data_IF_455621715635
#
_entry.id   IF_455621715635
#
_cell.length_a   1.000
_cell.length_b   1.000
_cell.length_c   1.000
_cell.angle_alpha   90.00
_cell.angle_beta   90.00
_cell.angle_gamma   90.00
#
_symmetry.space_group_name_H-M   'P 1'
#
loop_
_entity.id
_entity.type
_entity.pdbx_description
1 polymer ?
#
# COMPACT_ATOMS: atom_id res chain seq x y z
N UNK A 1 3.67 -19.24 29.88
CA UNK A 1 4.29 -17.28 29.20
C UNK A 1 2.95 -16.93 29.52
N UNK A 2 2.17 -15.73 30.14
CA UNK A 2 1.20 -14.87 29.79
C UNK A 2 1.11 -14.49 28.99
N UNK A 3 0.01 -14.25 28.10
CA UNK A 3 -0.17 -13.70 26.41
C UNK A 3 -0.39 -11.90 27.30
N UNK A 4 0.58 -11.38 27.13
CA UNK A 4 0.09 -9.80 27.49
C UNK A 4 -0.61 -9.44 26.34
N UNK A 5 -1.80 -8.95 26.73
CA UNK A 5 -3.43 -8.12 25.88
C UNK A 5 -3.28 -6.72 25.79
N UNK A 6 -2.70 -6.16 24.56
CA UNK A 6 -2.78 -4.86 24.41
C UNK A 6 -4.12 -4.82 23.58
N UNK A 7 -5.10 -4.37 24.71
CA UNK A 7 -6.48 -4.16 24.24
C UNK A 7 -7.30 -2.78 24.98
N UNK A 8 -7.54 -1.70 24.48
CA UNK A 8 -8.33 -0.87 24.94
C UNK A 8 -10.07 -1.31 25.57
N UNK A 9 -10.69 -0.46 26.49
CA UNK A 9 -11.54 -1.08 27.14
C UNK A 9 -13.33 -0.57 26.47
N UNK A 10 -12.83 0.56 25.73
CA UNK A 10 -13.18 0.93 25.05
C UNK A 10 -13.45 1.84 23.53
N UNK A 11 -14.12 2.06 22.49
CA UNK A 11 -13.61 2.44 21.56
C UNK A 11 -14.78 3.72 20.90
N UNK A 12 -13.39 5.11 20.85
CA UNK A 12 -14.17 6.39 20.93
C UNK A 12 -15.33 6.66 19.25
N UNK A 13 -15.13 5.94 18.20
CA UNK A 13 -15.92 6.38 17.26
C UNK A 13 -17.37 6.08 16.81
N UNK A 14 -18.19 6.27 17.86
CA UNK A 14 -19.44 5.20 18.03
C UNK A 14 -20.54 6.93 16.88
N UNK A 15 -20.15 7.76 17.18
CA UNK A 15 -20.97 8.78 16.78
C UNK A 15 -20.30 9.88 15.34
N UNK A 16 -21.75 10.15 14.30
CA UNK A 16 -21.41 11.69 14.06
C UNK A 16 -21.03 11.53 12.75
N UNK A 17 -21.92 12.08 11.53
CA UNK A 17 -22.06 12.00 10.44
C UNK A 17 -20.76 11.35 9.50
N UNK A 18 -21.41 10.53 8.46
CA UNK A 18 -20.50 9.25 7.81
C UNK A 18 -19.73 10.12 6.23
N UNK A 19 -18.31 10.43 7.10
CA UNK A 19 -17.44 10.70 6.23
C UNK A 19 -17.07 9.90 5.25
N UNK A 20 -16.57 9.43 3.77
CA UNK A 20 -16.27 8.92 3.28
C UNK A 20 -14.96 7.87 4.13
N UNK A 21 -14.07 8.07 4.44
CA UNK A 21 -13.37 7.66 5.12
C UNK A 21 -13.54 6.55 5.83
N UNK A 22 -15.08 6.61 6.92
CA UNK A 22 -15.60 5.62 7.59
C UNK A 22 -15.95 4.60 6.72
N UNK A 23 -16.41 4.92 5.71
CA UNK A 23 -17.56 4.09 4.93
C UNK A 23 -16.12 3.17 3.75
N UNK A 24 -15.06 3.52 4.32
CA UNK A 24 -13.88 3.16 3.62
C UNK A 24 -13.27 2.25 4.65
N UNK A 25 -13.38 2.52 6.35
CA UNK A 25 -13.18 1.37 7.33
C UNK A 25 -13.91 0.36 7.44
N UNK A 26 -15.44 0.39 7.24
CA UNK A 26 -16.31 -0.31 7.11
C UNK A 26 -15.90 -1.78 5.95
N UNK A 27 -15.58 -0.79 4.98
CA UNK A 27 -14.85 -1.74 3.81
C UNK A 27 -13.39 -2.54 3.75
N UNK A 28 -12.78 -2.28 4.95
CA UNK A 28 -11.70 -2.50 4.53
C UNK A 28 -11.29 -3.47 4.48
N UNK A 29 -11.71 -4.60 4.79
CA UNK A 29 -10.90 -6.12 4.78
C UNK A 29 -11.53 -6.21 2.72
N UNK A 30 -12.56 -5.81 2.39
CA UNK A 30 -12.55 -5.95 1.06
C UNK A 30 -11.57 -5.15 -0.17
N UNK A 31 -11.53 -3.89 0.55
CA UNK A 31 -10.23 -3.05 -0.05
C UNK A 31 -9.43 -3.79 -0.46
N UNK A 32 -8.71 -4.40 1.08
CA UNK A 32 -7.57 -4.83 0.71
C UNK A 32 -7.46 -6.17 0.00
N UNK A 33 -8.71 -7.08 0.20
CA UNK A 33 -8.61 -8.12 -1.12
C UNK A 33 -8.40 -7.66 -2.30
N UNK A 34 -8.82 -6.88 -2.84
CA UNK A 34 -9.04 -6.17 -4.05
C UNK A 34 -8.14 -5.62 -4.53
N UNK A 35 -7.10 -4.68 -3.89
CA UNK A 35 -5.50 -4.59 -3.92
C UNK A 35 -4.72 -5.12 -3.99
N UNK A 36 -4.92 -6.13 -2.83
CA UNK A 36 -3.95 -7.65 -3.28
C UNK A 36 -3.99 -8.62 -4.51
N UNK A 37 -5.53 -8.97 -5.08
CA UNK A 37 -5.70 -9.02 -6.28
C UNK A 37 -5.31 -8.22 -7.34
N UNK A 38 -5.27 -6.77 -7.66
CA UNK A 38 -4.62 -5.86 -8.72
C UNK A 38 -3.07 -5.97 -8.07
N UNK A 39 -2.23 -5.87 -7.18
CA UNK A 39 -1.44 -6.38 -6.66
C UNK A 39 -0.56 -7.72 -7.57
N UNK A 40 -0.91 -8.34 -7.03
CA UNK A 40 -0.72 -9.95 -7.99
C UNK A 40 -1.19 -10.45 -9.27
N UNK A 41 -1.93 -9.76 -9.64
CA UNK A 41 -2.35 -9.62 -11.11
C UNK A 41 -1.13 -8.76 -11.98
N UNK A 42 -0.62 -7.79 -11.30
CA UNK A 42 0.40 -6.76 -11.42
C UNK A 42 2.08 -7.29 -11.61
N UNK A 43 1.86 -8.19 -10.57
CA UNK A 43 3.44 -8.84 -10.43
C UNK A 43 3.46 -10.21 -11.31
N UNK A 44 2.34 -10.78 -11.55
CA UNK A 44 2.24 -12.09 -12.48
C UNK A 44 2.17 -11.63 -14.21
N UNK A 45 1.61 -10.74 -14.09
CA UNK A 45 1.60 -10.06 -15.82
C UNK A 45 3.15 -9.56 -16.14
N UNK A 46 4.33 -8.65 -15.00
CA UNK A 46 5.31 -7.95 -15.33
C UNK A 46 6.28 -9.06 -16.37
N UNK A 47 5.79 -10.42 -16.49
CA UNK A 47 7.01 -11.15 -17.56
C UNK A 47 6.23 -11.08 -19.02
N UNK A 48 5.17 -10.71 -18.89
CA UNK A 48 4.67 -10.51 -20.21
C UNK A 48 4.37 -8.81 -20.74
N UNK A 49 4.52 -8.06 -19.67
CA UNK A 49 4.76 -6.23 -20.14
C UNK A 49 6.19 -5.94 -20.78
N UNK A 50 6.10 -4.85 -21.48
CA UNK A 50 7.18 -3.89 -21.87
C UNK A 50 8.32 -3.46 -20.67
N UNK A 51 9.14 -3.41 -21.00
CA UNK A 51 10.03 -3.39 -20.14
C UNK A 51 9.53 -1.29 -19.68
N UNK A 52 9.62 -1.04 -20.85
CA UNK A 52 9.02 0.64 -20.61
C UNK A 52 8.14 0.98 -21.21
N UNK A 53 7.50 1.82 -20.93
CA UNK A 53 5.95 2.53 -21.30
C UNK A 53 6.44 3.38 -22.58
N UNK A 54 6.41 3.10 -23.33
CA UNK A 54 6.99 3.90 -24.87
C UNK A 54 5.98 4.84 -25.13
N UNK A 55 4.57 5.24 -25.05
CA UNK A 55 3.86 6.34 -24.86
C UNK A 55 2.98 6.30 -23.71
N UNK A 56 3.19 7.10 -22.71
CA UNK A 56 2.26 7.55 -21.66
C UNK A 56 1.58 8.92 -21.95
N UNK A 57 1.36 9.32 -22.98
CA UNK A 57 0.92 10.72 -23.45
C UNK A 57 -0.71 10.93 -22.96
N UNK A 58 -1.14 9.60 -22.97
CA UNK A 58 -2.82 9.22 -22.39
C UNK A 58 -3.18 9.96 -20.90
N UNK A 59 -1.76 10.11 -20.07
CA UNK A 59 -1.89 10.16 -19.16
C UNK A 59 -1.92 12.01 -18.78
N UNK A 60 -2.67 12.98 -18.63
CA UNK A 60 -2.66 14.14 -18.85
C UNK A 60 -2.55 14.78 -17.12
N UNK A 61 -1.52 14.99 -16.64
CA UNK A 61 -1.06 15.59 -15.39
C UNK A 61 -1.89 17.01 -14.84
N UNK A 62 -2.31 17.75 -15.92
CA UNK A 62 -3.05 19.21 -15.73
C UNK A 62 -4.77 18.76 -15.47
N UNK A 63 -5.06 17.56 -15.98
CA UNK A 63 -6.40 17.24 -15.48
C UNK A 63 -7.00 17.93 -14.14
N UNK A 64 -8.23 18.26 -13.59
CA UNK A 64 -8.18 18.90 -12.19
C UNK A 64 -8.40 17.64 -11.47
N UNK A 65 -8.25 17.35 -10.23
CA UNK A 65 -9.02 16.55 -9.41
C UNK A 65 -10.38 17.01 -8.87
N UNK A 66 -11.23 15.91 -8.50
CA UNK A 66 -12.23 16.48 -8.25
C UNK A 66 -12.50 17.01 -6.83
N UNK A 67 -12.73 18.30 -6.40
CA UNK A 67 -13.10 18.34 -5.00
C UNK A 67 -13.69 17.81 -4.05
N UNK A 68 -14.56 16.71 -4.47
CA UNK A 68 -15.05 15.74 -3.59
C UNK A 68 -14.16 14.43 -3.52
N UNK A 69 -13.81 13.73 -2.47
CA UNK A 69 -13.40 12.42 -2.44
C UNK A 69 -14.30 11.06 -3.48
N UNK A 70 -13.88 10.39 -3.64
CA UNK A 70 -14.73 9.16 -4.34
C UNK A 70 -14.83 8.05 -3.20
N UNK A 71 -14.19 7.96 -2.82
CA UNK A 71 -13.68 6.78 -1.95
C UNK A 71 -12.31 5.77 -2.66
N UNK A 72 -12.42 5.04 -1.62
CA UNK A 72 -10.85 4.16 -1.87
C UNK A 72 -10.77 3.15 -3.03
N UNK A 73 -12.04 2.47 -3.27
CA UNK A 73 -12.12 1.59 -4.59
C UNK A 73 -12.40 2.81 -5.63
N UNK A 74 -12.90 3.41 -6.27
CA UNK A 74 -13.18 4.39 -7.01
C UNK A 74 -11.78 4.49 -7.92
N UNK A 75 -10.72 5.10 -6.55
CA UNK A 75 -9.77 5.62 -6.72
C UNK A 75 -8.41 4.22 -6.93
N UNK A 76 -8.66 2.92 -6.76
CA UNK A 76 -8.06 1.71 -6.82
C UNK A 76 -8.90 1.19 -8.60
N UNK A 77 -9.90 1.84 -8.91
CA UNK A 77 -10.61 1.29 -10.07
C UNK A 77 -9.89 2.56 -10.88
N UNK A 78 -9.28 3.72 -10.98
CA UNK A 78 -8.61 4.76 -11.30
C UNK A 78 -6.92 4.24 -11.53
N UNK A 79 -6.35 3.86 -10.75
CA UNK A 79 -5.16 3.32 -10.91
C UNK A 79 -4.98 2.49 -11.86
N UNK A 80 -6.08 1.43 -12.15
CA UNK A 80 -6.42 0.12 -12.53
C UNK A 80 -6.26 0.32 -14.42
N UNK A 81 -7.06 1.36 -14.39
CA UNK A 81 -7.74 2.30 -15.61
C UNK A 81 -6.94 3.11 -16.51
N UNK A 82 -6.26 4.11 -15.43
CA UNK A 82 -5.21 4.77 -16.13
C UNK A 82 -3.90 5.15 -15.75
N UNK A 83 -3.33 4.09 -14.49
CA UNK A 83 -2.01 4.38 -14.04
C UNK A 83 -1.64 3.09 -14.57
N UNK A 84 -1.66 1.89 -14.29
CA UNK A 84 -1.24 0.96 -14.60
C UNK A 84 -1.17 -0.04 -15.80
N UNK A 85 -1.83 0.57 -16.76
CA UNK A 85 -1.31 0.51 -18.14
C UNK A 85 -0.35 1.16 -18.79
N UNK A 86 0.01 2.48 -17.91
CA UNK A 86 1.23 3.24 -18.25
C UNK A 86 2.49 2.81 -17.54
N UNK A 87 2.58 2.30 -16.76
CA UNK A 87 3.83 1.98 -15.65
C UNK A 87 4.30 0.94 -16.66
N UNK A 88 6.14 1.02 -16.28
CA UNK A 88 7.03 0.31 -16.88
C UNK A 88 6.99 -0.84 -16.35
N UNK A 89 7.36 -2.24 -16.36
CA UNK A 89 7.52 -3.50 -15.78
C UNK A 89 8.58 -3.44 -15.28
N UNK A 90 9.37 -2.21 -14.19
CA UNK A 90 10.53 -2.77 -13.58
C UNK A 90 10.69 -3.47 -12.84
N UNK A 91 9.71 -4.38 -11.89
CA UNK A 91 9.71 -5.78 -11.02
C UNK A 91 10.23 -7.03 -12.10
N UNK A 92 9.82 -6.76 -13.41
CA UNK A 92 10.49 -8.03 -14.38
C UNK A 92 11.85 -8.07 -14.39
N UNK A 93 12.33 -9.22 -15.00
CA UNK A 93 13.43 -10.05 -14.73
C UNK A 93 14.31 -8.95 -15.97
N UNK A 94 13.49 -8.29 -17.21
CA UNK A 94 14.08 -7.58 -18.11
C UNK A 94 14.58 -5.92 -17.94
N UNK A 95 14.19 -5.79 -16.62
CA UNK A 95 14.37 -3.85 -16.44
C UNK A 95 15.60 -3.75 -16.16
N UNK A 96 16.86 -3.16 -16.82
CA UNK A 96 17.84 -3.21 -16.58
C UNK A 96 18.32 -1.93 -16.29
N UNK A 97 17.57 -1.12 -16.22
CA UNK A 97 17.67 0.27 -16.23
C UNK A 97 17.72 0.40 -14.73
N UNK A 98 18.96 1.77 -14.34
CA UNK A 98 18.77 2.11 -13.10
C UNK A 98 18.98 1.27 -11.60
N UNK A 99 19.03 1.76 -10.50
CA UNK A 99 18.98 1.02 -9.38
C UNK A 99 17.57 0.65 -8.79
N UNK A 100 17.07 0.00 -9.38
CA UNK A 100 15.72 -0.48 -9.12
C UNK A 100 15.47 -1.64 -8.83
N UNK A 101 14.86 -2.18 -7.43
CA UNK A 101 14.87 -3.26 -6.49
C UNK A 101 14.01 -4.05 -7.09
N UNK A 102 14.27 -5.26 -6.37
CA UNK A 102 12.98 -6.55 -6.74
C UNK A 102 12.77 -7.01 -5.68
N UNK A 103 10.87 -6.23 -5.34
CA UNK A 103 10.57 -6.01 -3.93
C UNK A 103 10.60 -7.86 -3.55
N UNK A 104 10.80 -8.44 -2.42
CA UNK A 104 10.40 -9.97 -2.11
C UNK A 104 8.89 -9.72 -1.45
N UNK A 105 8.85 -10.94 -1.53
CA UNK A 105 7.34 -11.61 -0.97
C UNK A 105 7.12 -10.93 0.47
N UNK A 106 8.28 -11.43 0.55
CA UNK A 106 8.83 -10.69 2.37
C UNK A 106 8.78 -9.28 2.87
N UNK A 107 9.13 -8.64 1.89
CA UNK A 107 9.30 -7.23 1.93
C UNK A 107 8.16 -6.52 1.84
N UNK A 108 7.16 -6.64 0.92
CA UNK A 108 5.75 -6.41 0.43
C UNK A 108 4.71 -6.59 1.21
N UNK A 109 4.66 -7.74 2.10
CA UNK A 109 4.02 -8.10 3.36
C UNK A 109 4.52 -7.07 4.32
N UNK A 110 6.36 -6.79 4.62
CA UNK A 110 6.55 -6.35 5.84
C UNK A 110 5.72 -4.34 5.69
N UNK A 111 5.71 -3.83 4.31
CA UNK A 111 5.01 -2.79 3.98
C UNK A 111 3.82 -2.98 3.96
N UNK A 112 3.52 -3.54 3.84
CA UNK A 112 1.51 -3.77 3.70
C UNK A 112 1.35 -3.30 5.37
N UNK A 113 1.74 -4.06 6.24
CA UNK A 113 1.86 -4.40 7.63
C UNK A 113 2.62 -2.90 8.18
N UNK A 114 3.39 -2.52 7.55
CA UNK A 114 4.27 -1.03 8.32
C UNK A 114 2.69 -0.37 8.08
N UNK A 115 2.27 -0.08 7.21
CA UNK A 115 1.55 0.96 6.89
C UNK A 115 -0.02 0.85 7.32
N UNK A 116 -0.49 -0.57 7.64
CA UNK A 116 -1.38 -0.88 8.52
C UNK A 116 -1.55 -0.59 9.55
N UNK A 117 -0.47 -1.16 10.35
CA UNK A 117 0.00 -0.59 11.81
C UNK A 117 0.02 0.91 12.41
N UNK A 118 0.45 1.81 11.17
CA UNK A 118 1.20 3.24 11.38
C UNK A 118 1.23 3.48 12.85
N UNK A 119 2.57 2.50 13.03
CA UNK A 119 3.41 3.44 14.31
C UNK A 119 4.18 4.72 13.98
N UNK A 120 4.20 5.39 14.74
CA UNK A 120 5.55 6.59 14.78
C UNK A 120 6.89 5.43 15.50
N UNK A 121 7.63 5.29 15.14
CA UNK A 121 9.19 4.38 14.88
C UNK A 121 10.46 5.93 16.11
N UNK A 122 9.54 7.09 16.46
CA UNK A 122 10.77 7.46 17.00
C UNK A 122 11.67 7.77 18.55
N UNK A 123 10.65 6.65 19.07
CA UNK A 123 11.76 6.35 20.79
C UNK A 123 11.00 4.86 21.01
N UNK A 124 11.55 4.35 22.62
CA UNK A 124 11.27 3.52 23.64
C UNK A 124 9.66 3.09 23.33
N UNK A 125 9.25 4.73 24.20
CA UNK A 125 8.09 5.21 24.47
C UNK A 125 7.02 4.10 23.68
N UNK A 126 6.25 3.97 24.75
CA UNK A 126 4.83 3.11 24.19
C UNK A 126 4.52 1.98 22.70
N UNK A 127 5.77 1.40 22.29
CA UNK A 127 5.58 0.35 21.20
C UNK A 127 7.29 -0.85 21.25
N UNK A 128 6.91 -1.36 20.61
CA UNK A 128 7.79 -2.19 20.75
C UNK A 128 8.95 -2.05 19.04
N UNK A 129 8.00 -1.15 18.35
CA UNK A 129 8.92 -0.81 16.92
C UNK A 129 9.86 -0.59 16.70
N UNK A 130 10.74 0.46 17.42
CA UNK A 130 12.21 1.05 17.78
C UNK A 130 13.13 -0.05 18.02
N UNK A 131 12.75 -0.78 19.58
CA UNK A 131 13.61 -2.18 19.44
C UNK A 131 13.70 -3.16 18.20
N UNK A 132 12.59 -3.30 17.58
CA UNK A 132 12.54 -4.24 15.86
C UNK A 132 13.70 -3.46 15.21
N UNK A 133 13.54 -2.34 14.73
CA UNK A 133 14.79 -1.95 14.36
C UNK A 133 16.41 -2.10 14.66
N UNK A 134 16.43 -1.74 16.03
CA UNK A 134 18.12 -1.75 16.84
C UNK A 134 17.87 -3.24 16.39
N UNK A 135 17.08 -4.28 16.55
CA UNK A 135 17.58 -5.70 16.39
C UNK A 135 17.93 -6.26 15.24
N UNK A 136 17.23 -5.74 14.27
CA UNK A 136 17.98 -5.60 12.72
C UNK A 136 19.28 -5.10 12.41
N UNK A 137 19.21 -4.17 13.09
CA UNK A 137 20.37 -2.79 13.37
C UNK A 137 21.95 -3.79 13.56
N UNK A 138 21.82 -4.13 14.63
CA UNK A 138 22.61 -5.18 15.17
C UNK A 138 23.22 -6.20 14.95
N UNK A 139 21.87 -7.02 14.11
CA UNK A 139 22.29 -8.44 13.05
C UNK A 139 23.12 -7.82 11.79
N UNK A 140 23.20 -6.63 11.25
CA UNK A 140 23.79 -6.60 10.26
C UNK A 140 25.27 -6.22 10.59
#
# INVERSE_FOLDING_TARGET
MSRVENRAESSPTADTARHLMFDDLEKLGRILVQTGDVAHSFVQGADDMDATCRDFSAFDPSRPLPQKGRGTLDALRAVQDEILPLLAASIGPRYLGFVTGGTTPAALVGDWLAGAIDQNATGPEGSVNAAVEEQVINWL
#
